data_IF_689498301871
#
_entry.id   IF_689498301871
#
_cell.length_a   1.000
_cell.length_b   1.000
_cell.length_c   1.000
_cell.angle_alpha   90.00
_cell.angle_beta   90.00
_cell.angle_gamma   90.00
#
_symmetry.space_group_name_H-M   'P 1'
#
loop_
_entity.id
_entity.type
_entity.pdbx_description
1 polymer ?
#
# COMPACT_ATOMS: atom_id res chain seq x y z
N UNK A 1 36.17 -1.70 -27.15
CA UNK A 1 35.70 -2.10 -25.93
C UNK A 1 34.69 -3.09 -26.09
N UNK A 2 35.11 -4.38 -25.45
CA UNK A 2 34.05 -5.57 -26.18
C UNK A 2 32.48 -5.11 -25.60
N UNK A 3 31.76 -5.96 -25.91
CA UNK A 3 30.38 -6.09 -25.63
C UNK A 3 29.95 -6.52 -24.63
N UNK A 4 30.79 -7.95 -24.47
CA UNK A 4 30.37 -9.15 -22.98
C UNK A 4 30.93 -8.62 -21.88
N UNK A 5 32.07 -7.71 -21.67
CA UNK A 5 32.52 -6.83 -20.64
C UNK A 5 31.47 -6.10 -20.15
N UNK A 6 31.03 -5.14 -20.96
CA UNK A 6 29.50 -4.40 -20.42
C UNK A 6 28.22 -4.86 -20.03
N UNK A 7 27.95 -6.34 -20.77
CA UNK A 7 27.15 -7.13 -20.41
C UNK A 7 27.03 -7.53 -18.37
N UNK A 8 28.59 -7.87 -18.56
CA UNK A 8 29.16 -8.41 -16.87
C UNK A 8 28.63 -7.12 -16.27
N UNK A 9 29.06 -6.05 -16.18
CA UNK A 9 28.92 -4.84 -15.22
C UNK A 9 27.44 -4.28 -15.21
N UNK A 10 26.48 -5.21 -16.24
CA UNK A 10 25.10 -4.75 -16.12
C UNK A 10 24.56 -5.18 -14.34
N UNK A 11 24.62 -6.01 -13.88
CA UNK A 11 24.57 -6.30 -13.13
C UNK A 11 24.44 -5.54 -11.51
N UNK A 12 26.00 -4.94 -11.31
CA UNK A 12 26.62 -4.02 -10.56
C UNK A 12 26.33 -2.95 -10.66
N UNK A 13 26.21 -2.47 -11.80
CA UNK A 13 24.93 -1.31 -12.38
C UNK A 13 23.89 -1.24 -11.66
N UNK A 14 23.45 -2.41 -12.04
CA UNK A 14 21.61 -2.00 -11.89
C UNK A 14 22.01 -2.09 -10.12
N UNK A 15 22.61 -2.73 -9.47
CA UNK A 15 22.55 -2.75 -7.65
C UNK A 15 23.08 -1.33 -7.44
N UNK A 16 24.08 -0.72 -8.31
CA UNK A 16 24.41 0.79 -8.08
C UNK A 16 23.31 1.76 -8.07
N UNK A 17 22.62 1.52 -8.57
CA UNK A 17 21.35 2.17 -8.98
C UNK A 17 20.21 2.18 -8.50
N UNK A 18 19.77 1.00 -7.74
CA UNK A 18 19.21 0.43 -6.38
C UNK A 18 19.20 0.94 -5.18
N UNK A 19 20.96 1.04 -5.07
CA UNK A 19 21.40 1.61 -3.92
C UNK A 19 21.41 2.74 -4.06
N UNK A 20 21.44 3.44 -4.64
CA UNK A 20 21.26 5.37 -4.70
C UNK A 20 19.82 5.38 -4.50
N UNK A 21 18.75 4.77 -5.38
CA UNK A 21 17.76 5.66 -4.70
C UNK A 21 17.55 4.83 -3.22
N UNK A 22 17.38 3.79 -2.76
CA UNK A 22 17.80 3.62 -1.31
C UNK A 22 18.45 4.54 -0.25
N UNK A 23 18.86 4.81 -0.17
CA UNK A 23 20.03 6.21 0.55
C UNK A 23 20.08 7.10 -0.20
N UNK A 24 19.35 7.75 -0.84
CA UNK A 24 19.33 9.27 -1.20
C UNK A 24 18.05 10.08 -0.43
N UNK A 25 18.99 10.78 0.50
CA UNK A 25 18.67 11.69 1.11
C UNK A 25 17.82 13.00 0.29
N UNK A 26 17.53 12.70 -1.32
CA UNK A 26 17.24 13.99 -1.94
C UNK A 26 15.75 14.30 -1.81
N UNK A 27 15.61 16.05 -1.36
CA UNK A 27 14.24 16.64 -1.28
C UNK A 27 13.23 16.34 -2.34
N UNK A 28 13.96 16.47 -3.64
CA UNK A 28 13.54 16.48 -5.30
C UNK A 28 13.99 14.90 -5.55
N UNK A 29 12.63 13.87 -4.96
CA UNK A 29 12.86 12.62 -5.63
C UNK A 29 13.08 12.34 -7.01
N UNK A 30 11.75 13.38 -7.47
CA UNK A 30 11.16 13.48 -9.43
C UNK A 30 12.54 13.79 -9.85
N UNK A 31 13.05 14.81 -9.54
CA UNK A 31 14.88 14.89 -10.25
C UNK A 31 15.83 13.02 -10.11
N UNK A 32 15.89 12.76 -8.78
CA UNK A 32 16.03 11.58 -9.06
C UNK A 32 15.76 10.15 -10.07
N UNK A 33 14.61 10.19 -9.66
CA UNK A 33 13.76 9.15 -10.26
C UNK A 33 14.11 8.88 -11.89
N UNK A 34 14.01 10.52 -12.42
CA UNK A 34 14.06 10.70 -14.13
C UNK A 34 15.76 10.58 -14.66
N UNK A 35 16.62 10.71 -13.26
CA UNK A 35 18.32 10.43 -13.54
C UNK A 35 18.31 9.26 -13.56
N UNK A 36 18.09 8.24 -12.40
CA UNK A 36 17.86 7.19 -13.02
C UNK A 36 17.41 6.15 -13.39
N UNK A 37 16.33 6.47 -13.93
CA UNK A 37 15.38 5.82 -15.35
C UNK A 37 16.37 5.81 -16.47
N UNK A 38 16.70 7.02 -16.87
CA UNK A 38 17.63 7.12 -18.46
C UNK A 38 19.11 6.12 -17.82
N UNK A 39 19.70 6.10 -16.77
CA UNK A 39 20.83 4.99 -16.56
C UNK A 39 20.33 3.56 -16.87
N UNK A 40 18.99 3.47 -16.54
CA UNK A 40 17.98 1.79 -16.25
C UNK A 40 18.61 1.50 -18.24
N UNK A 41 17.62 2.85 -18.75
CA UNK A 41 17.42 2.69 -20.18
C UNK A 41 18.36 2.55 -21.19
N UNK A 42 19.81 3.23 -20.37
CA UNK A 42 20.82 3.16 -20.86
C UNK A 42 21.34 1.68 -20.75
N UNK A 43 21.47 0.80 -19.21
CA UNK A 43 21.90 -0.41 -19.35
C UNK A 43 21.24 -1.26 -20.18
N UNK A 44 19.73 -1.43 -20.14
CA UNK A 44 18.53 -2.28 -21.32
C UNK A 44 19.41 -1.97 -22.49
N UNK A 45 19.80 -1.21 -23.20
CA UNK A 45 20.48 -0.97 -24.58
C UNK A 45 20.99 -2.12 -24.30
N UNK A 46 22.15 -2.10 -23.67
CA UNK A 46 23.42 -3.36 -23.34
C UNK A 46 22.67 -4.93 -23.42
N UNK A 47 21.88 -5.06 -22.36
CA UNK A 47 21.30 -5.77 -22.24
C UNK A 47 19.54 -5.91 -21.90
N UNK A 48 19.06 -6.02 -23.06
CA UNK A 48 17.68 -5.79 -23.09
C UNK A 48 16.62 -6.92 -22.40
N UNK A 49 16.68 -7.80 -22.06
CA UNK A 49 16.32 -9.02 -21.66
C UNK A 49 16.58 -9.03 -20.33
N UNK A 50 17.49 -8.29 -19.56
CA UNK A 50 17.68 -8.54 -17.62
C UNK A 50 15.98 -7.73 -17.38
N UNK A 51 15.47 -9.03 -16.27
CA UNK A 51 14.41 -9.03 -15.42
C UNK A 51 14.50 -7.48 -14.74
N UNK A 52 15.40 -7.31 -13.79
CA UNK A 52 15.53 -6.88 -12.62
C UNK A 52 15.67 -4.85 -13.43
N UNK A 53 16.47 -5.02 -14.16
CA UNK A 53 16.44 -4.07 -14.86
C UNK A 53 14.87 -3.58 -15.84
N UNK A 54 14.58 -4.61 -16.37
CA UNK A 54 12.77 -4.26 -16.66
C UNK A 54 12.04 -3.74 -15.61
N UNK A 55 12.33 -4.62 -14.33
CA UNK A 55 11.66 -4.51 -13.57
C UNK A 55 11.44 -3.08 -13.06
N UNK A 56 13.37 -2.65 -12.74
CA UNK A 56 13.45 -1.30 -12.11
C UNK A 56 13.12 -0.18 -13.10
N UNK A 57 13.09 -0.21 -14.07
CA UNK A 57 12.32 0.54 -15.40
C UNK A 57 10.64 0.48 -15.33
N UNK A 58 10.20 -0.30 -15.17
CA UNK A 58 8.50 -0.59 -14.48
C UNK A 58 8.44 0.33 -13.51
N UNK A 59 8.96 0.49 -12.64
CA UNK A 59 9.31 0.92 -10.46
C UNK A 59 9.62 2.54 -11.15
N UNK A 60 10.60 2.58 -11.75
CA UNK A 60 10.78 4.68 -11.86
C UNK A 60 9.38 4.98 -12.73
N UNK A 61 9.03 4.67 -13.61
CA UNK A 61 8.40 4.83 -14.81
C UNK A 61 6.72 5.25 -13.70
N UNK A 62 6.49 4.24 -12.46
CA UNK A 62 5.41 4.35 -12.11
C UNK A 62 5.72 5.34 -10.77
N UNK A 63 6.82 5.60 -10.18
CA UNK A 63 7.01 6.96 -9.53
C UNK A 63 7.01 7.94 -10.05
N UNK A 64 7.53 8.29 -11.10
CA UNK A 64 7.63 9.43 -12.53
C UNK A 64 5.76 9.79 -12.95
N UNK A 65 5.13 8.47 -12.70
CA UNK A 65 4.00 8.94 -12.88
C UNK A 65 3.01 9.02 -11.74
N UNK A 66 3.46 8.81 -10.27
CA UNK A 66 2.93 9.65 -9.38
C UNK A 66 2.57 10.88 -8.83
N UNK A 67 4.10 11.56 -9.30
CA UNK A 67 4.42 12.53 -9.06
C UNK A 67 3.78 13.68 -10.59
N UNK A 68 3.48 13.52 -11.44
CA UNK A 68 2.88 13.85 -12.49
C UNK A 68 2.20 13.07 -13.74
N UNK A 69 0.73 13.28 -13.75
CA UNK A 69 -0.16 12.05 -14.75
C UNK A 69 0.97 12.36 -16.00
N UNK A 70 0.81 13.77 -16.26
CA UNK A 70 1.03 13.90 -17.96
C UNK A 70 2.27 13.00 -18.12
N UNK A 71 3.41 12.57 -17.94
CA UNK A 71 4.07 11.94 -17.63
C UNK A 71 4.07 10.17 -18.68
N UNK A 72 2.87 9.89 -18.71
CA UNK A 72 2.35 9.07 -19.12
C UNK A 72 1.13 9.09 -19.54
N UNK A 73 1.57 9.47 -21.21
CA UNK A 73 0.56 9.43 -22.28
C UNK A 73 -0.91 8.45 -22.30
N UNK A 74 -0.23 7.53 -22.03
CA UNK A 74 -1.58 6.32 -21.57
C UNK A 74 -1.35 5.02 -20.56
N UNK A 75 -1.66 5.69 -19.29
CA UNK A 75 -1.67 4.03 -18.47
C UNK A 75 -1.28 2.67 -18.99
N UNK A 76 -2.14 2.32 -19.64
CA UNK A 76 -2.35 1.27 -20.56
C UNK A 76 -1.01 0.50 -20.57
N UNK A 77 0.35 1.30 -21.58
CA UNK A 77 1.46 1.24 -21.96
C UNK A 77 2.18 0.64 -20.47
N UNK A 78 2.46 1.02 -19.29
CA UNK A 78 2.56 0.74 -18.36
C UNK A 78 2.04 -0.31 -18.12
N UNK A 79 0.88 -0.52 -17.65
CA UNK A 79 0.33 -2.26 -17.31
C UNK A 79 0.82 -2.85 -18.34
N UNK A 80 0.63 -2.93 -19.70
CA UNK A 80 1.15 -3.92 -20.50
C UNK A 80 2.89 -4.40 -20.21
N UNK A 81 3.42 -3.33 -19.77
CA UNK A 81 5.17 -3.56 -19.85
C UNK A 81 5.14 -4.40 -18.28
N UNK A 82 4.51 -4.05 -17.23
CA UNK A 82 3.98 -5.21 -15.94
C UNK A 82 3.64 -5.77 -16.23
N UNK A 83 2.87 -6.48 -17.19
CA UNK A 83 2.10 -7.78 -17.31
C UNK A 83 3.69 -8.46 -17.98
N UNK A 84 3.98 -8.07 -19.21
CA UNK A 84 5.33 -8.70 -19.70
C UNK A 84 6.15 -8.96 -18.33
N UNK A 85 6.52 -8.58 -17.55
CA UNK A 85 7.57 -8.88 -16.62
C UNK A 85 7.10 -10.51 -15.83
N UNK A 86 5.87 -10.68 -16.21
CA UNK A 86 5.70 -12.40 -15.89
C UNK A 86 6.36 -13.55 -16.11
N UNK A 87 7.07 -12.60 -17.68
CA UNK A 87 7.37 -13.71 -18.58
C UNK A 87 8.88 -14.06 -18.68
N UNK A 88 9.79 -12.86 -17.96
CA UNK A 88 10.95 -13.05 -17.98
C UNK A 88 11.72 -13.51 -16.61
N UNK A 89 11.32 -14.13 -15.80
CA UNK A 89 11.70 -15.16 -14.88
C UNK A 89 11.82 -14.53 -13.52
N UNK A 90 11.11 -13.42 -13.15
CA UNK A 90 11.20 -12.74 -11.98
C UNK A 90 10.17 -13.16 -11.14
N UNK A 91 10.14 -13.35 -10.15
CA UNK A 91 9.04 -14.29 -9.00
C UNK A 91 7.91 -13.49 -8.95
N UNK A 92 6.61 -14.32 -9.40
CA UNK A 92 5.22 -13.50 -9.52
C UNK A 92 4.90 -12.41 -8.90
N UNK A 93 5.38 -13.13 -7.44
CA UNK A 93 4.83 -11.63 -6.10
C UNK A 93 5.29 -10.12 -6.08
N UNK A 94 6.53 -10.48 -6.93
CA UNK A 94 6.58 -8.83 -7.09
C UNK A 94 6.52 -8.07 -8.28
N UNK A 95 5.65 -9.01 -9.43
CA UNK A 95 5.33 -8.44 -10.74
C UNK A 95 3.77 -8.12 -9.98
N UNK A 96 3.26 -8.89 -9.08
CA UNK A 96 2.03 -8.64 -8.40
C UNK A 96 2.18 -7.33 -7.65
N UNK A 97 3.06 -6.99 -6.92
CA UNK A 97 3.33 -5.82 -6.33
C UNK A 97 3.24 -4.13 -7.17
N UNK A 98 4.00 -4.43 -8.42
CA UNK A 98 4.03 -3.56 -9.36
C UNK A 98 3.07 -3.18 -9.93
N UNK A 99 1.86 -4.69 -9.97
CA UNK A 99 0.40 -4.48 -10.59
C UNK A 99 -0.43 -3.60 -9.82
N UNK A 100 -0.32 -4.12 -7.95
CA UNK A 100 -0.88 -3.46 -6.96
C UNK A 100 -0.93 -1.92 -7.18
N UNK A 101 0.57 -1.34 -6.96
CA UNK A 101 0.75 -0.19 -7.25
C UNK A 101 0.18 0.24 -8.51
N UNK A 102 0.33 0.02 -9.26
CA UNK A 102 -0.23 0.44 -10.91
C UNK A 102 -1.53 0.76 -10.74
N UNK A 103 -2.49 -0.14 -10.10
CA UNK A 103 -3.95 0.14 -9.77
C UNK A 103 -4.17 1.06 -8.81
N UNK A 104 -3.45 0.78 -7.86
CA UNK A 104 -3.82 1.91 -6.90
C UNK A 104 -3.37 3.54 -7.28
N UNK A 105 -2.40 3.84 -8.13
CA UNK A 105 -2.20 5.20 -8.75
C UNK A 105 -2.94 5.24 -9.82
N UNK A 106 -3.18 4.13 -10.84
CA UNK A 106 -4.45 4.45 -11.41
C UNK A 106 -5.72 5.04 -11.38
N UNK A 107 -6.36 4.40 -9.89
CA UNK A 107 -7.84 5.00 -9.27
C UNK A 107 -7.58 6.47 -9.18
N UNK A 108 -6.25 6.56 -8.73
CA UNK A 108 -6.06 8.15 -8.08
C UNK A 108 -5.76 8.76 -9.33
N UNK A 109 -5.34 8.71 -10.46
CA UNK A 109 -5.16 9.42 -11.98
C UNK A 109 -6.96 9.28 -12.49
N UNK A 110 -7.42 7.89 -12.23
CA UNK A 110 -9.04 8.11 -12.68
C UNK A 110 -9.74 9.00 -12.31
N UNK A 111 -9.57 9.21 -10.74
CA UNK A 111 -10.38 10.15 -9.65
C UNK A 111 -10.60 11.79 -10.55
N UNK A 112 -8.87 12.01 -10.48
CA UNK A 112 -8.44 13.49 -11.02
C UNK A 112 -8.82 14.07 -12.32
N UNK A 113 -9.19 12.58 -13.08
CA UNK A 113 -9.87 12.81 -14.98
C UNK A 113 -10.87 12.76 -14.83
N UNK A 114 -12.06 12.27 -13.60
CA UNK A 114 -13.39 12.06 -13.62
C UNK A 114 -13.97 11.04 -14.67
N UNK A 115 -13.04 9.93 -14.58
CA UNK A 115 -13.27 8.01 -15.06
C UNK A 115 -13.61 7.58 -13.88
N UNK A 116 -14.97 7.80 -13.28
CA UNK A 116 -15.23 6.87 -12.19
C UNK A 116 -15.36 5.34 -12.03
N UNK A 117 -16.00 4.73 -13.44
CA UNK A 117 -15.63 3.65 -14.08
C UNK A 117 -14.22 2.83 -13.70
N UNK A 118 -13.39 3.52 -14.27
CA UNK A 118 -12.66 3.11 -14.77
C UNK A 118 -11.33 3.44 -13.65
N UNK A 119 -11.48 4.14 -12.61
CA UNK A 119 -11.34 4.27 -11.03
C UNK A 119 -11.71 2.64 -10.34
N UNK A 120 -13.23 2.72 -10.18
CA UNK A 120 -13.52 1.72 -9.78
C UNK A 120 -13.15 0.16 -10.02
N UNK A 121 -12.98 -0.03 -11.50
CA UNK A 121 -12.12 -1.02 -11.63
C UNK A 121 -10.92 -1.21 -11.58
N UNK A 122 -10.24 -0.32 -11.20
CA UNK A 122 -8.47 -0.41 -10.68
C UNK A 122 -8.42 -0.83 -9.09
N UNK A 123 -10.05 -0.40 -8.68
CA UNK A 123 -9.16 -0.60 -6.96
C UNK A 123 -10.13 -1.72 -6.82
N UNK A 124 -10.92 -2.19 -7.38
CA UNK A 124 -11.48 -3.48 -7.49
C UNK A 124 -10.27 -4.90 -7.91
N UNK A 125 -9.67 -4.19 -8.84
CA UNK A 125 -7.80 -5.09 -9.20
C UNK A 125 -7.33 -5.01 -7.96
N UNK A 126 -7.07 -4.18 -7.28
CA UNK A 126 -6.29 -3.90 -5.73
C UNK A 126 -6.79 -4.64 -5.16
N UNK A 127 -7.88 -4.91 -4.86
CA UNK A 127 -8.17 -5.99 -3.79
C UNK A 127 -8.24 -7.19 -4.37
N UNK A 128 -8.43 -7.85 -5.45
CA UNK A 128 -7.99 -9.37 -5.97
C UNK A 128 -6.79 -9.39 -5.78
N UNK A 129 -5.95 -8.27 -6.03
CA UNK A 129 -4.27 -9.08 -6.68
C UNK A 129 -3.73 -8.78 -4.98
N UNK A 130 -4.14 -8.36 -3.83
CA UNK A 130 -3.48 -8.39 -2.46
C UNK A 130 -3.47 -9.86 -1.59
N UNK A 131 -3.85 -10.71 -2.52
CA UNK A 131 -3.73 -11.97 -1.91
C UNK A 131 -2.48 -12.34 -2.79
N UNK A 132 -2.30 -12.38 -3.70
CA UNK A 132 -0.82 -12.60 -4.38
C UNK A 132 0.46 -11.83 -3.82
N UNK A 133 0.39 -10.84 -3.67
CA UNK A 133 1.06 -9.85 -3.29
C UNK A 133 2.06 -9.97 -2.35
N UNK A 134 1.92 -10.95 -1.78
CA UNK A 134 2.42 -11.16 -0.26
C UNK A 134 3.18 -10.36 0.54
N UNK A 135 1.98 -9.39 1.18
CA UNK A 135 1.94 -8.18 1.70
C UNK A 135 2.48 -8.29 3.20
N UNK A 136 3.94 -7.46 3.59
CA UNK A 136 3.97 -7.80 4.84
C UNK A 136 3.16 -6.66 5.91
N UNK A 137 3.12 -6.84 6.82
CA UNK A 137 2.32 -6.08 7.98
C UNK A 137 2.00 -4.53 7.58
N UNK A 138 3.39 -3.84 7.69
CA UNK A 138 3.60 -2.44 7.26
C UNK A 138 3.29 -2.21 5.81
N UNK A 139 3.01 -3.54 5.01
CA UNK A 139 2.59 -2.91 3.63
C UNK A 139 0.97 -3.04 3.53
N UNK A 140 0.42 -4.08 4.58
CA UNK A 140 -0.73 -3.94 4.75
C UNK A 140 -1.35 -2.60 5.50
N UNK A 141 -0.89 -2.49 6.15
CA UNK A 141 -1.12 -1.32 7.02
C UNK A 141 -1.17 -0.10 6.10
N UNK A 142 -0.33 0.23 4.91
CA UNK A 142 -0.71 1.35 4.10
C UNK A 142 -2.14 1.13 3.11
N UNK A 143 -2.05 0.17 2.91
CA UNK A 143 -2.77 -0.20 1.61
C UNK A 143 -4.10 0.12 2.69
N UNK A 144 -4.44 -0.84 3.76
CA UNK A 144 -5.64 -0.53 4.84
C UNK A 144 -5.89 1.44 4.89
N UNK A 145 -4.52 1.74 5.44
CA UNK A 145 -4.98 3.73 5.08
C UNK A 145 -5.43 3.81 3.96
N UNK A 146 -5.06 3.81 2.86
CA UNK A 146 -5.17 4.08 1.30
C UNK A 146 -6.91 3.51 1.17
N UNK A 147 -7.50 2.39 2.00
CA UNK A 147 -8.50 2.13 1.45
C UNK A 147 -9.81 3.21 2.27
N UNK A 148 -9.19 3.37 3.51
CA UNK A 148 -9.60 4.38 4.25
C UNK A 148 -9.58 5.66 3.80
N UNK A 149 -9.22 6.39 2.98
CA UNK A 149 -8.82 7.63 2.13
C UNK A 149 -10.16 7.10 1.17
N UNK A 150 -9.95 5.95 0.10
CA UNK A 150 -11.06 5.41 -0.73
C UNK A 150 -12.43 5.38 -0.22
N UNK A 151 -12.55 5.72 1.39
CA UNK A 151 -13.66 5.15 1.80
C UNK A 151 -14.58 3.67 1.79
N UNK A 152 -13.09 2.81 1.58
CA UNK A 152 -13.55 1.31 1.18
C UNK A 152 -13.45 0.79 2.49
N UNK A 153 -14.44 0.73 3.68
CA UNK A 153 -14.31 0.71 4.90
C UNK A 153 -14.25 -0.95 5.15
N UNK A 154 -15.41 -1.50 4.48
CA UNK A 154 -15.39 -2.95 4.59
C UNK A 154 -14.26 -3.84 3.67
N UNK A 155 -13.46 -3.33 2.92
CA UNK A 155 -12.17 -3.34 2.36
C UNK A 155 -11.17 -3.78 3.62
N UNK A 156 -11.42 -2.53 3.83
CA UNK A 156 -10.29 -2.41 5.37
C UNK A 156 -10.40 -3.30 6.00
N UNK A 157 -11.43 -3.46 6.80
CA UNK A 157 -11.86 -4.32 7.98
C UNK A 157 -11.99 -5.67 7.25
N UNK A 158 -11.74 -6.23 5.91
CA UNK A 158 -11.34 -7.77 5.66
C UNK A 158 -10.24 -7.60 5.57
N UNK A 159 -8.82 -6.58 5.12
CA UNK A 159 -7.77 -6.89 5.28
C UNK A 159 -7.02 -6.81 6.70
N UNK A 160 -7.54 -6.12 7.25
CA UNK A 160 -7.16 -5.85 9.06
C UNK A 160 -7.57 -6.85 9.77
N UNK A 161 -8.49 -7.55 9.71
CA UNK A 161 -9.14 -8.33 10.44
C UNK A 161 -8.21 -9.42 11.19
N UNK A 162 -7.80 -10.51 9.61
CA UNK A 162 -6.72 -11.49 9.81
C UNK A 162 -5.27 -11.14 10.87
N UNK A 163 -5.26 -9.87 10.77
CA UNK A 163 -3.69 -9.14 11.74
C UNK A 163 -4.15 -8.79 12.86
N UNK A 164 -5.23 -8.43 13.29
CA UNK A 164 -6.04 -7.99 14.54
C UNK A 164 -6.05 -9.10 15.47
N UNK A 165 -6.44 -10.51 14.92
CA UNK A 165 -6.74 -11.45 15.59
C UNK A 165 -5.51 -11.82 15.93
N UNK A 166 -4.39 -11.71 15.58
CA UNK A 166 -3.13 -12.25 16.04
C UNK A 166 -2.93 -12.38 17.49
N UNK A 167 -2.26 -13.35 18.30
CA UNK A 167 -2.05 -12.87 19.39
C UNK A 167 -1.25 -11.44 19.78
N UNK A 168 -0.22 -11.30 18.82
CA UNK A 168 0.50 -10.27 18.94
C UNK A 168 0.40 -9.46 17.54
N UNK A 169 0.16 -7.89 17.69
CA UNK A 169 -0.18 -6.95 17.31
C UNK A 169 0.05 -5.57 17.45
N UNK A 170 0.63 -5.02 16.90
CA UNK A 170 1.21 -3.56 17.05
C UNK A 170 -0.15 -2.48 17.73
N UNK A 171 0.11 -1.98 17.93
CA UNK A 171 -0.87 -0.47 18.55
C UNK A 171 -1.69 -0.07 17.59
N UNK A 172 -0.47 1.09 16.37
CA UNK A 172 -1.35 1.44 15.55
C UNK A 172 -2.43 0.80 14.79
N UNK A 173 -1.70 -0.55 14.34
CA UNK A 173 -2.49 -1.48 13.57
C UNK A 173 -4.29 -1.80 13.82
N UNK A 174 -3.64 -2.47 15.85
CA UNK A 174 -5.31 -2.34 16.14
C UNK A 174 -6.05 -1.39 16.30
N UNK A 175 -5.73 -0.24 16.50
CA UNK A 175 -6.50 0.97 16.95
C UNK A 175 -7.14 1.64 15.74
N UNK A 176 -6.59 1.49 14.37
CA UNK A 176 -6.81 1.75 13.18
C UNK A 176 -8.12 0.60 12.55
N UNK A 177 -7.62 -0.53 13.07
CA UNK A 177 -8.49 -1.50 12.62
C UNK A 177 -10.02 -1.49 13.19
N UNK A 178 -10.01 -0.56 14.89
CA UNK A 178 -10.74 -0.46 15.66
C UNK A 178 -11.97 0.66 15.13
N UNK A 179 -11.08 1.61 14.49
CA UNK A 179 -11.99 2.20 13.87
C UNK A 179 -12.68 2.39 12.35
N UNK A 180 -12.08 1.18 11.57
CA UNK A 180 -12.92 1.12 10.43
C UNK A 180 -13.73 -0.13 11.05
N UNK A 181 -14.05 -1.08 12.04
CA UNK A 181 -14.54 -2.04 12.39
C UNK A 181 -16.17 -1.86 12.69
N UNK A 182 -15.72 -0.55 13.71
CA UNK A 182 -17.44 -0.16 14.34
C UNK A 182 -18.19 0.28 13.58
N UNK A 183 -18.08 0.27 12.31
CA UNK A 183 -19.26 0.86 11.67
C UNK A 183 -19.43 0.16 10.39
N UNK A 184 -19.21 -1.33 10.79
CA UNK A 184 -19.73 -3.00 10.35
C UNK A 184 -19.68 -3.60 11.15
N UNK A 185 -21.13 -3.89 11.87
CA UNK A 185 -21.56 -4.73 12.56
C UNK A 185 -21.90 -6.30 11.96
N UNK A 186 -21.81 -6.07 10.37
CA UNK A 186 -22.07 -7.52 9.82
C UNK A 186 -20.81 -8.49 9.85
N UNK A 187 -19.86 -7.26 9.70
CA UNK A 187 -18.17 -8.11 9.61
C UNK A 187 -17.50 -8.15 10.46
N UNK A 188 -17.64 -7.61 12.01
CA UNK A 188 -17.38 -7.51 12.93
C UNK A 188 -18.38 -7.41 14.29
N UNK A 189 -19.05 -8.56 14.44
CA UNK A 189 -19.77 -8.69 15.17
C UNK A 189 -19.64 -7.97 16.69
N UNK A 190 -20.72 -7.40 17.56
CA UNK A 190 -20.74 -6.66 18.45
C UNK A 190 -19.27 -7.35 19.60
N UNK A 191 -19.79 -8.67 19.85
CA UNK A 191 -19.06 -9.46 20.74
C UNK A 191 -17.71 -9.87 20.71
N UNK A 192 -17.37 -9.60 18.98
CA UNK A 192 -16.23 -9.74 18.35
C UNK A 192 -15.40 -8.21 18.72
N UNK A 193 -16.20 -7.23 18.35
CA UNK A 193 -15.30 -6.01 18.37
C UNK A 193 -15.28 -5.72 19.82
N UNK A 194 -16.40 -6.16 21.07
CA UNK A 194 -15.71 -5.70 22.37
C UNK A 194 -14.62 -6.72 22.66
N UNK A 195 -13.84 -8.05 22.05
CA UNK A 195 -12.87 -8.51 22.28
C UNK A 195 -11.54 -8.11 21.86
N UNK A 196 -11.54 -6.94 20.61
CA UNK A 196 -10.46 -6.40 19.90
C UNK A 196 -10.79 -5.21 21.11
N UNK A 197 -11.51 -4.02 21.45
CA UNK A 197 -11.73 -3.62 22.69
C UNK A 197 -10.85 -3.79 23.57
N UNK A 198 -11.22 -4.71 23.87
CA UNK A 198 -10.68 -5.29 25.18
C UNK A 198 -8.95 -5.53 25.16
N UNK A 199 -8.28 -5.89 24.15
CA UNK A 199 -7.02 -6.14 23.79
C UNK A 199 -6.45 -4.71 23.58
N UNK A 200 -7.31 -3.81 22.88
CA UNK A 200 -6.75 -2.67 22.77
C UNK A 200 -6.66 -1.82 23.73
N UNK A 201 -7.34 -1.92 25.54
CA UNK A 201 -7.05 -1.50 26.58
C UNK A 201 -6.13 -2.21 27.64
N UNK A 202 -5.52 -3.58 26.78
CA UNK A 202 -5.10 -3.41 27.95
C UNK A 202 -3.52 -3.46 27.16
N UNK A 203 -3.40 -3.36 25.74
CA UNK A 203 -2.30 -2.94 25.16
C UNK A 203 -1.83 -1.65 25.01
N UNK A 204 -2.78 -0.55 25.57
CA UNK A 204 -2.46 0.49 25.76
C UNK A 204 -4.28 1.74 26.24
N UNK A 205 -3.80 1.67 27.77
CA UNK A 205 -5.05 2.41 27.95
C UNK A 205 -5.26 3.71 27.50
N UNK A 206 -4.15 3.99 28.23
CA UNK A 206 -4.35 5.72 27.57
C UNK A 206 -4.30 6.22 26.41
N UNK A 207 -4.07 5.57 24.85
CA UNK A 207 -4.74 5.76 23.72
C UNK A 207 -6.26 4.79 23.84
N UNK A 208 -6.07 3.93 24.28
CA UNK A 208 -7.86 3.58 24.63
C UNK A 208 -9.29 4.37 25.13
N UNK A 209 -8.20 5.19 26.19
CA UNK A 209 -9.27 6.31 26.85
C UNK A 209 -9.30 7.34 25.87
N UNK A 210 -8.44 7.74 24.46
CA UNK A 210 -8.71 8.92 23.36
C UNK A 210 -9.04 7.96 22.32
N UNK A 211 -9.62 6.97 22.59
CA UNK A 211 -9.95 6.80 20.97
C UNK A 211 -11.15 7.00 20.55
N UNK A 212 -12.49 7.49 21.45
CA UNK A 212 -13.75 8.24 21.44
C UNK A 212 -13.24 9.77 21.38
N UNK A 213 -13.55 10.92 20.52
CA UNK A 213 -13.29 12.04 20.42
C UNK A 213 -12.65 12.38 19.73
N UNK A 214 -12.74 13.60 18.92
CA UNK A 214 -11.81 14.23 17.69
C UNK A 214 -10.04 14.28 17.98
N UNK A 215 -9.30 13.89 17.88
CA UNK A 215 -9.32 13.57 16.22
C UNK A 215 -9.45 12.06 15.73
N UNK A 216 -10.19 11.01 16.57
CA UNK A 216 -10.59 9.92 16.28
C UNK A 216 -11.40 9.65 15.85
N UNK A 217 -12.04 8.39 16.37
CA UNK A 217 -13.84 8.52 16.28
C UNK A 217 -14.72 9.56 16.90
N UNK A 218 -16.04 9.60 16.47
CA UNK A 218 -16.80 10.11 16.81
C UNK A 218 -17.57 9.70 17.72
N UNK A 219 -17.42 10.36 19.12
CA UNK A 219 -18.66 10.44 20.67
C UNK A 219 -19.56 9.53 20.24
N UNK A 220 -20.69 9.73 18.69
CA UNK A 220 -21.92 9.16 18.13
C UNK A 220 -21.94 7.78 18.14
N UNK A 221 -20.67 7.48 18.20
CA UNK A 221 -20.71 5.87 17.84
C UNK A 221 -20.85 4.95 19.34
N UNK A 222 -20.67 5.80 20.33
CA UNK A 222 -20.88 5.49 21.69
C UNK A 222 -22.03 4.95 21.90
N UNK A 223 -23.12 4.85 20.71
CA UNK A 223 -24.75 4.86 20.86
C UNK A 223 -24.59 3.42 20.82
N UNK A 224 -24.00 2.59 21.03
CA UNK A 224 -23.91 1.24 21.57
C UNK A 224 -23.88 1.01 22.87
N UNK A 225 -24.74 0.44 23.85
CA UNK A 225 -24.59 0.44 25.32
C UNK A 225 -23.29 -0.45 25.79
N UNK A 226 -23.32 -2.00 25.31
CA UNK A 226 -22.21 -2.45 25.45
C UNK A 226 -20.51 -1.84 25.12
N UNK A 227 -20.54 -0.92 23.94
CA UNK A 227 -19.15 -0.43 24.12
C UNK A 227 -18.76 0.74 24.71
N UNK A 228 -19.97 1.56 25.08
CA UNK A 228 -19.83 2.25 26.05
C UNK A 228 -19.75 1.74 27.46
N UNK A 229 -20.44 1.53 27.91
CA UNK A 229 -20.08 0.57 29.31
C UNK A 229 -18.87 0.42 29.74
N UNK A 230 -18.06 -0.41 28.17
CA UNK A 230 -16.58 -1.11 28.20
C UNK A 230 -15.35 0.21 28.57
N UNK A 231 -15.70 0.96 27.24
CA UNK A 231 -15.22 2.64 27.55
C UNK A 231 -15.18 2.96 28.56
N UNK A 232 -16.49 3.83 29.13
CA UNK A 232 -16.53 4.23 30.60
C UNK A 232 -15.98 3.38 31.84
N UNK A 233 -16.21 2.05 31.89
CA UNK A 233 -15.77 1.42 32.86
C UNK A 233 -14.22 1.75 33.22
N UNK A 234 -13.41 1.40 32.07
CA UNK A 234 -12.06 1.14 31.93
C UNK A 234 -11.45 2.49 31.78
N UNK A 235 -12.19 4.09 31.52
CA UNK A 235 -11.88 5.44 31.38
C UNK A 235 -12.10 6.30 32.88
N UNK A 236 -12.66 5.95 33.69
CA UNK A 236 -12.89 6.41 34.43
C UNK A 236 -11.74 6.95 35.41
N UNK A 237 -11.47 8.04 35.88
CA UNK A 237 -10.46 8.68 36.48
C UNK A 237 -9.89 9.54 35.50
N UNK A 238 -11.18 10.37 34.66
CA UNK A 238 -10.85 11.69 34.11
C UNK A 238 -12.53 11.97 33.53
#
# INVERSE_FOLDING_TARGET
MDKYFFKETTQLNNNLIAFRWLFANEKNKDSLNSYLLRDVITQLRINPTNPYLLYNKTTLDLLLWTEKYERVKDPKFLLKDIKALYNVGLENWRVSQLLLNYHIIAADYYYETMRFEDRDRSLNEVKKILLQSQLNRDQTYQIAEYFIFQMRINWTIELMKPWAEKPTIDEDFLFTFLSAAIYNKKLVPEKEYLLFMQKAKTLNKERFCKLFGYPNMSFQLLKDVSVKNMYCQSCEGK
#
